data_IF_631651105926
#
_entry.id   IF_631651105926
#
_cell.length_a   1.000
_cell.length_b   1.000
_cell.length_c   1.000
_cell.angle_alpha   90.00
_cell.angle_beta   90.00
_cell.angle_gamma   90.00
#
_symmetry.space_group_name_H-M   'P 1'
#
loop_
_entity.id
_entity.type
_entity.pdbx_description
1 polymer ?
#
# COMPACT_ATOMS: atom_id res chain seq x y z
N UNK A 1 -5.13 -6.93 -27.81
CA UNK A 1 -5.46 -5.69 -27.94
C UNK A 1 -5.94 -5.00 -26.94
N UNK A 2 -4.91 -5.25 -25.75
CA UNK A 2 -5.79 -4.36 -24.66
C UNK A 2 -4.58 -3.79 -24.17
N UNK A 3 -3.48 -3.37 -23.89
CA UNK A 3 -2.23 -2.86 -23.45
C UNK A 3 -2.02 -1.23 -23.99
N UNK A 4 -3.32 -0.25 -24.32
CA UNK A 4 -3.39 1.02 -24.71
C UNK A 4 -4.40 1.87 -23.99
N UNK A 5 -4.85 1.14 -22.98
CA UNK A 5 -5.91 2.06 -21.97
C UNK A 5 -5.47 3.31 -21.24
N UNK A 6 -4.82 4.35 -21.51
CA UNK A 6 -3.89 5.23 -20.66
C UNK A 6 -4.36 5.40 -18.86
N UNK A 7 -3.18 5.15 -18.41
CA UNK A 7 -3.92 5.57 -17.42
C UNK A 7 -4.54 6.70 -16.78
N UNK A 8 -6.04 6.53 -16.32
CA UNK A 8 -6.38 7.91 -16.11
C UNK A 8 -6.07 8.86 -14.52
N UNK A 9 -5.02 8.16 -13.70
CA UNK A 9 -4.63 8.28 -12.70
C UNK A 9 -3.22 9.10 -13.23
N UNK A 10 -2.25 8.61 -14.08
CA UNK A 10 -1.37 9.15 -14.88
C UNK A 10 -1.05 9.40 -16.51
N UNK A 11 -1.91 10.14 -17.08
CA UNK A 11 -2.09 10.72 -18.43
C UNK A 11 -0.79 10.74 -19.56
N UNK A 12 0.17 11.25 -18.31
CA UNK A 12 1.33 11.42 -19.20
C UNK A 12 2.61 10.92 -18.73
N UNK A 13 2.64 9.50 -18.00
CA UNK A 13 3.16 8.72 -17.47
C UNK A 13 3.00 7.46 -18.34
N UNK A 14 3.95 6.59 -18.17
CA UNK A 14 3.58 5.11 -18.36
C UNK A 14 2.95 3.98 -17.44
N UNK A 15 2.02 3.24 -18.46
CA UNK A 15 1.38 2.19 -17.39
C UNK A 15 1.88 1.41 -16.42
N UNK A 16 1.51 1.47 -15.58
CA UNK A 16 2.18 0.63 -14.36
C UNK A 16 2.16 -0.74 -14.26
N UNK A 17 3.58 -1.82 -14.73
CA UNK A 17 3.58 -2.89 -15.08
C UNK A 17 2.89 -3.84 -13.60
N UNK A 18 3.08 -3.50 -12.55
CA UNK A 18 2.69 -4.13 -11.29
C UNK A 18 2.14 -3.07 -10.27
N UNK A 19 1.47 -3.29 -9.39
CA UNK A 19 0.75 -2.61 -8.18
C UNK A 19 0.82 -3.42 -7.34
N UNK A 20 2.08 -3.34 -6.17
CA UNK A 20 2.25 -3.80 -4.90
C UNK A 20 1.77 -3.73 -3.89
N UNK A 21 0.52 -4.62 -3.09
CA UNK A 21 -0.55 -4.03 -2.17
C UNK A 21 0.22 -4.63 -1.02
N UNK A 22 0.58 -3.67 -0.34
CA UNK A 22 1.14 -4.23 1.16
C UNK A 22 0.03 -4.06 2.45
N UNK A 23 -0.52 -5.13 2.50
CA UNK A 23 -1.65 -5.27 3.29
C UNK A 23 -1.46 -5.47 5.10
N UNK A 24 -1.54 -4.21 5.51
CA UNK A 24 -1.46 -4.90 7.01
C UNK A 24 -2.81 -4.24 7.59
N UNK A 25 -2.90 -4.66 8.89
CA UNK A 25 -4.09 -4.94 9.80
C UNK A 25 -4.37 -3.16 10.45
N UNK A 26 -5.13 -2.70 10.58
CA UNK A 26 -5.66 -1.54 11.00
C UNK A 26 -4.44 -1.57 12.66
N UNK A 27 -4.92 -2.78 13.70
CA UNK A 27 -4.03 -2.21 14.68
C UNK A 27 -3.01 -2.58 14.72
N UNK A 28 -1.87 -3.52 13.42
CA UNK A 28 -0.28 -3.29 13.42
C UNK A 28 -0.34 -1.95 13.01
N UNK A 29 -0.76 -1.69 11.97
CA UNK A 29 -0.06 -0.22 11.22
C UNK A 29 -0.03 1.11 12.71
N UNK A 30 -1.43 1.12 13.39
CA UNK A 30 -1.66 2.02 14.27
C UNK A 30 -0.58 1.64 15.76
N UNK A 31 0.12 0.42 15.68
CA UNK A 31 1.04 -0.04 16.93
C UNK A 31 2.60 0.64 16.17
N UNK A 32 2.99 0.48 15.05
CA UNK A 32 3.93 1.19 13.92
C UNK A 32 4.11 2.18 13.79
N UNK A 33 2.93 2.70 14.08
CA UNK A 33 2.67 4.50 13.21
C UNK A 33 3.33 4.83 14.67
N UNK A 34 2.54 4.96 16.10
CA UNK A 34 2.96 5.10 17.19
C UNK A 34 4.36 4.64 17.71
N UNK A 35 4.67 3.97 17.70
CA UNK A 35 6.01 3.73 18.33
C UNK A 35 7.27 4.32 17.44
N UNK A 36 6.47 4.67 15.82
CA UNK A 36 7.68 5.47 14.98
C UNK A 36 7.46 7.12 15.37
N UNK A 37 6.61 7.13 15.73
CA UNK A 37 6.33 9.16 16.82
C UNK A 37 7.15 9.29 17.58
N UNK A 38 7.41 8.00 18.50
CA UNK A 38 8.12 7.92 20.08
C UNK A 38 9.58 8.08 19.68
N UNK A 39 9.83 7.29 18.31
CA UNK A 39 11.86 6.97 17.80
C UNK A 39 11.81 8.27 17.04
N UNK A 40 10.99 8.78 16.27
CA UNK A 40 11.56 9.67 15.30
C UNK A 40 11.50 11.39 15.69
N UNK A 41 10.50 11.68 17.15
CA UNK A 41 10.20 13.04 17.51
C UNK A 41 9.23 14.15 15.84
N UNK A 42 8.61 13.07 15.91
CA UNK A 42 7.30 13.13 14.93
C UNK A 42 6.22 13.81 15.77
N UNK A 43 6.12 15.30 16.38
CA UNK A 43 4.53 15.54 16.88
C UNK A 43 3.60 15.28 16.03
N UNK A 44 3.38 15.09 15.01
CA UNK A 44 2.14 14.59 14.42
C UNK A 44 1.53 13.47 14.51
N UNK A 45 2.44 12.35 15.08
CA UNK A 45 2.27 10.75 15.42
C UNK A 45 1.00 10.73 16.46
N UNK A 46 0.26 12.08 16.75
CA UNK A 46 -0.80 11.58 17.93
C UNK A 46 -1.86 10.39 17.33
N UNK A 47 -2.78 9.66 18.20
CA UNK A 47 -3.40 8.76 18.02
C UNK A 47 -4.68 9.13 17.30
N UNK A 48 -5.07 10.92 17.48
CA UNK A 48 -6.21 11.26 16.82
C UNK A 48 -5.43 11.18 15.31
N UNK A 49 -4.55 11.90 14.69
CA UNK A 49 -4.06 11.90 13.22
C UNK A 49 -4.00 10.41 13.24
N UNK A 50 -3.13 9.95 13.73
CA UNK A 50 -3.31 8.16 12.81
C UNK A 50 -4.21 7.96 12.82
N UNK A 51 -5.45 7.84 13.22
CA UNK A 51 -6.82 7.75 12.85
C UNK A 51 -7.61 7.86 11.67
N UNK A 52 -7.02 9.69 11.88
CA UNK A 52 -7.50 10.38 10.49
C UNK A 52 -6.75 10.18 9.39
N UNK A 53 -5.51 9.63 9.27
CA UNK A 53 -4.92 9.35 8.32
C UNK A 53 -5.21 7.44 7.42
N UNK A 54 -5.45 6.74 8.62
CA UNK A 54 -6.55 5.62 8.69
C UNK A 54 -7.39 5.50 7.64
N UNK A 55 -7.95 6.38 7.98
CA UNK A 55 -9.63 6.59 7.54
C UNK A 55 -9.40 7.48 6.04
N UNK A 56 -8.96 8.38 6.14
CA UNK A 56 -8.36 9.03 4.75
C UNK A 56 -7.88 7.95 3.36
N UNK A 57 -6.88 6.96 4.01
CA UNK A 57 -6.07 5.95 3.36
C UNK A 57 -7.46 5.17 2.93
N UNK A 58 -8.33 4.48 3.98
CA UNK A 58 -9.18 3.78 3.11
C UNK A 58 -10.60 4.19 2.25
N UNK A 59 -10.77 5.57 2.62
CA UNK A 59 -11.67 6.30 1.72
C UNK A 59 -10.92 6.48 0.18
N UNK A 60 -9.50 6.81 0.19
CA UNK A 60 -9.48 7.47 -1.08
C UNK A 60 -8.68 6.02 -1.65
N UNK A 61 -8.05 5.27 -1.40
CA UNK A 61 -7.05 4.09 -1.68
C UNK A 61 -7.54 2.89 -1.92
N UNK A 62 -8.80 2.78 -1.44
CA UNK A 62 -9.69 1.77 -1.78
C UNK A 62 -10.11 1.70 -3.36
N UNK A 63 -10.46 2.52 -3.59
CA UNK A 63 -10.86 2.75 -4.96
C UNK A 63 -10.09 2.61 -6.17
N UNK A 64 -8.81 2.70 -5.72
CA UNK A 64 -7.21 2.91 -6.61
C UNK A 64 -7.38 1.59 -6.41
N UNK A 65 -7.17 0.96 -5.51
CA UNK A 65 -6.89 -0.61 -5.50
C UNK A 65 -7.83 -1.42 -6.38
N UNK A 66 -9.12 -1.19 -6.31
CA UNK A 66 -10.49 -1.69 -6.80
C UNK A 66 -10.03 -1.56 -8.62
N UNK A 67 -9.85 -0.29 -9.16
CA UNK A 67 -9.60 -0.06 -10.31
C UNK A 67 -7.81 -1.06 -10.99
N UNK A 68 -7.10 -1.08 -10.22
CA UNK A 68 -5.89 -1.76 -10.30
C UNK A 68 -6.32 -3.11 -10.63
N UNK A 69 -7.02 -3.99 -9.23
CA UNK A 69 -7.39 -5.48 -9.52
C UNK A 69 -8.40 -5.80 -10.38
N UNK A 70 -9.19 -4.49 -11.36
CA UNK A 70 -10.23 -5.22 -12.72
C UNK A 70 -9.13 -5.14 -13.40
N UNK A 71 -7.46 -4.52 -13.57
CA UNK A 71 -6.77 -4.61 -14.42
C UNK A 71 -5.74 -6.04 -14.58
N UNK A 72 -5.87 -6.53 -13.09
CA UNK A 72 -4.81 -7.84 -12.94
C UNK A 72 -3.56 -7.79 -12.50
N UNK A 73 -3.05 -6.55 -12.63
CA UNK A 73 -1.88 -5.71 -12.36
C UNK A 73 -1.29 -6.23 -10.47
N UNK A 74 -2.32 -6.37 -9.81
CA UNK A 74 -2.17 -5.95 -8.56
C UNK A 74 -1.70 -7.74 -7.32
N UNK A 75 -0.89 -7.37 -7.18
CA UNK A 75 -0.15 -8.53 -5.99
C UNK A 75 -0.05 -8.10 -4.67
N UNK A 76 -1.13 -8.60 -3.86
CA UNK A 76 -1.52 -8.51 -2.77
C UNK A 76 -0.35 -9.34 -2.00
N UNK A 77 -0.17 -9.11 -0.92
CA UNK A 77 1.02 -9.69 0.39
C UNK A 77 0.47 -9.36 1.45
N UNK A 78 0.91 -10.13 2.64
CA UNK A 78 0.41 -10.04 4.10
C UNK A 78 1.54 -9.59 4.32
N UNK A 79 1.63 -8.16 5.02
CA UNK A 79 2.38 -7.28 6.16
C UNK A 79 2.81 -7.22 7.51
N UNK A 80 1.71 -8.37 7.57
CA UNK A 80 1.65 -9.02 9.37
C UNK A 80 3.04 -9.79 9.70
N UNK A 81 3.12 -9.94 10.54
CA UNK A 81 4.92 -10.72 10.74
C UNK A 81 5.95 -9.97 11.08
N UNK A 82 6.99 -10.21 10.74
CA UNK A 82 8.53 -9.86 10.24
C UNK A 82 8.93 -9.67 9.24
N UNK A 83 9.80 -8.41 9.23
CA UNK A 83 10.34 -7.93 7.76
C UNK A 83 11.10 -8.62 6.82
N UNK A 84 11.68 -10.36 7.02
CA UNK A 84 12.21 -10.61 6.66
C UNK A 84 11.19 -11.66 5.87
N UNK A 85 9.93 -11.92 6.39
CA UNK A 85 8.89 -12.88 6.20
C UNK A 85 7.91 -11.96 4.55
N UNK A 86 7.98 -10.62 5.33
CA UNK A 86 7.42 -9.65 4.56
C UNK A 86 8.09 -9.39 2.99
N UNK A 87 9.24 -9.91 3.04
CA UNK A 87 10.65 -9.34 2.08
C UNK A 87 10.55 -10.47 1.02
N UNK A 88 10.29 -11.81 1.70
CA UNK A 88 10.34 -12.83 1.33
C UNK A 88 9.19 -12.79 0.28
N UNK A 89 7.88 -12.44 0.62
CA UNK A 89 6.50 -12.36 -0.34
C UNK A 89 6.93 -11.17 -1.23
N UNK A 90 7.46 -10.41 -1.32
CA UNK A 90 8.02 -8.97 -2.12
C UNK A 90 8.84 -9.80 -2.74
N UNK A 91 10.15 -10.03 -2.80
CA UNK A 91 10.51 -11.06 -3.75
C UNK A 91 9.66 -11.50 -5.00
N UNK A 92 9.36 -12.69 -4.21
CA UNK A 92 8.12 -14.16 -4.59
C UNK A 92 7.44 -13.32 -5.90
N UNK A 93 6.92 -11.70 -5.76
CA UNK A 93 5.75 -11.19 -6.35
C UNK A 93 6.51 -10.36 -7.68
N UNK A 94 8.25 -10.06 -7.07
CA UNK A 94 8.93 -9.38 -8.36
C UNK A 94 9.12 -10.35 -8.76
N UNK A 95 9.95 -11.27 -8.54
CA UNK A 95 10.71 -12.75 -9.59
C UNK A 95 9.78 -13.35 -10.64
N UNK A 96 8.78 -13.28 -10.47
CA UNK A 96 7.30 -14.17 -11.53
C UNK A 96 6.97 -13.18 -12.39
N UNK A 97 7.62 -11.62 -12.48
CA UNK A 97 6.87 -10.86 -13.29
C UNK A 97 8.16 -11.11 -14.79
#
# INVERSE_FOLDING_TARGET
>A
SVWCQPCPLCPQIAPPTLLLYVDAGKDTMVKRLLKRGETSGRVDDNEETIKKRLETYYKATEPVIAFYKSRGIVRQLNAEGSVDEVFQQVCTHLDCL
#
